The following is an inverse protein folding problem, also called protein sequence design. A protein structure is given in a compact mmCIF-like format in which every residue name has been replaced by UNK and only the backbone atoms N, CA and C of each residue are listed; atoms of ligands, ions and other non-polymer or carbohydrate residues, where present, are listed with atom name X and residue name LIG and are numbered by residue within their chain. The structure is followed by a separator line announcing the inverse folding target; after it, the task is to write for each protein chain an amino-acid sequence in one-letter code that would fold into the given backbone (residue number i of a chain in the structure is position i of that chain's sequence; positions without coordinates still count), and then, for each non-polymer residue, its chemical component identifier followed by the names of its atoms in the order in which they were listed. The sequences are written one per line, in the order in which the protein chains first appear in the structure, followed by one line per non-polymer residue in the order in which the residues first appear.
data_IF_593906882504
#
_entry.id   IF_593906882504
#
_cell.length_a   1.000
_cell.length_b   1.000
_cell.length_c   1.000
_cell.angle_alpha   90.00
_cell.angle_beta   90.00
_cell.angle_gamma   90.00
#
_symmetry.space_group_name_H-M   'P 1'
#
loop_
_entity.id
_entity.type
_entity.pdbx_description
1 polymer ?
#
# COMPACT_ATOMS: atom_id res chain seq x y z
N UNK A 1 -9.77 61.42 27.64
CA UNK A 1 -10.71 60.90 29.20
C UNK A 1 -11.03 59.39 29.34
N UNK A 2 -10.41 59.32 30.56
CA UNK A 2 -11.08 57.67 31.58
C UNK A 2 -10.91 56.95 30.86
N UNK A 3 -9.85 55.80 31.30
CA UNK A 3 -9.44 55.05 32.49
C UNK A 3 -10.39 54.55 33.22
N UNK A 4 -9.97 52.76 32.99
CA UNK A 4 -10.85 51.90 34.20
C UNK A 4 -10.34 50.42 33.42
N UNK A 5 -9.46 49.73 33.21
CA UNK A 5 -8.50 49.07 34.61
C UNK A 5 -9.77 47.45 35.05
N UNK A 6 -8.37 46.44 34.58
CA UNK A 6 -8.68 45.34 35.45
C UNK A 6 -10.01 44.22 35.69
N UNK A 7 -9.98 42.94 36.04
CA UNK A 7 -8.39 42.12 35.85
C UNK A 7 -8.73 40.70 35.25
N UNK A 8 -7.82 40.04 35.24
CA UNK A 8 -7.38 38.94 35.10
C UNK A 8 -8.15 37.42 35.81
N UNK A 9 -8.33 36.10 34.58
CA UNK A 9 -8.44 35.20 35.47
C UNK A 9 -8.19 34.33 34.57
N UNK A 10 -7.03 33.41 35.43
CA UNK A 10 -6.46 32.27 34.66
C UNK A 10 -7.47 31.01 35.84
N UNK A 11 -7.70 29.77 34.74
CA UNK A 11 -7.86 28.38 35.06
C UNK A 11 -7.32 27.28 34.05
N UNK A 12 -6.47 26.98 33.94
CA UNK A 12 -5.56 25.55 34.41
C UNK A 12 -5.63 24.37 33.73
N UNK A 13 -5.30 24.09 33.38
CA UNK A 13 -4.48 22.22 32.81
C UNK A 13 -5.06 21.40 33.74
N UNK A 14 -5.90 20.23 34.18
CA UNK A 14 -5.80 19.18 34.96
C UNK A 14 -5.41 17.93 33.73
N UNK A 15 -4.18 17.48 34.19
CA UNK A 15 -3.72 16.32 33.82
C UNK A 15 -3.79 15.39 35.37
N UNK A 16 -4.80 14.27 34.92
CA UNK A 16 -4.91 13.15 35.90
C UNK A 16 -4.40 12.22 36.20
N UNK A 17 -3.01 11.56 36.76
CA UNK A 17 -2.39 10.82 36.38
C UNK A 17 -2.57 9.59 37.86
N UNK A 18 -2.66 8.87 38.01
CA UNK A 18 -2.38 8.04 38.98
C UNK A 18 -2.97 8.14 39.96
N UNK A 19 -3.18 6.83 40.71
CA UNK A 19 -2.65 5.55 41.70
C UNK A 19 -3.43 5.69 43.48
N UNK A 20 -3.99 5.19 43.81
CA UNK A 20 -3.57 4.70 45.49
C UNK A 20 -4.38 5.15 46.26
N UNK A 21 -5.09 3.94 47.39
CA UNK A 21 -5.68 4.56 48.27
C UNK A 21 -6.87 4.05 48.58
N UNK A 22 -7.46 2.95 49.17
CA UNK A 22 -7.78 2.20 50.11
C UNK A 22 -9.16 2.59 51.09
N UNK A 23 -10.30 1.95 51.03
CA UNK A 23 -11.15 1.30 52.14
C UNK A 23 -11.95 1.13 51.91
N UNK A 24 -12.22 -0.38 52.48
CA UNK A 24 -13.32 -1.25 52.72
C UNK A 24 -14.90 -1.12 52.64
N UNK A 25 -15.71 -1.83 52.79
CA UNK A 25 -15.96 -3.78 52.70
C UNK A 25 -17.08 -3.90 52.65
N UNK A 26 -17.32 -5.01 51.88
CA UNK A 26 -18.74 -5.99 52.45
C UNK A 26 -18.52 -7.56 52.09
N UNK A 27 -18.58 -8.50 52.73
CA UNK A 27 -17.79 -9.53 52.65
C UNK A 27 -18.53 -10.80 51.70
N UNK A 28 -18.39 -11.39 50.32
CA UNK A 28 -18.78 -13.17 50.56
C UNK A 28 -18.14 -13.52 49.68
N UNK A 29 -17.26 -14.58 50.34
CA UNK A 29 -16.73 -15.95 48.91
C UNK A 29 -15.56 -15.61 48.65
N UNK A 30 -14.71 -15.90 49.47
CA UNK A 30 -12.77 -16.76 48.59
C UNK A 30 -13.38 -17.81 47.78
N UNK A 31 -13.88 -17.51 46.22
CA UNK A 31 -13.51 -18.34 45.33
C UNK A 31 -12.10 -18.33 44.72
N UNK A 32 -11.22 -18.72 44.84
CA UNK A 32 -9.76 -18.79 44.35
C UNK A 32 -9.92 -19.41 42.88
N UNK A 33 -9.76 -17.90 41.88
CA UNK A 33 -9.74 -18.48 40.66
C UNK A 33 -8.71 -17.45 40.49
N UNK A 34 -7.28 -18.35 40.76
CA UNK A 34 -6.01 -17.86 39.99
C UNK A 34 -6.19 -17.95 37.94
N UNK A 35 -6.71 -16.88 37.98
CA UNK A 35 -7.27 -17.61 36.14
C UNK A 35 -5.08 -17.62 35.46
N UNK A 36 -4.97 -18.06 35.10
CA UNK A 36 -3.79 -18.80 34.43
C UNK A 36 -3.69 -17.40 33.48
N UNK A 37 -2.53 -16.61 33.93
CA UNK A 37 -1.56 -16.02 33.22
C UNK A 37 -1.80 -16.39 32.11
N UNK A 38 -2.47 -15.67 30.87
CA UNK A 38 -2.70 -16.02 29.46
C UNK A 38 -0.84 -15.58 28.85
N UNK A 39 -0.11 -16.98 28.71
CA UNK A 39 0.71 -16.67 27.77
C UNK A 39 0.46 -16.01 26.37
N UNK A 40 1.34 -14.98 26.71
CA UNK A 40 1.34 -14.10 25.39
C UNK A 40 1.87 -15.30 24.17
N UNK A 41 0.63 -14.99 22.92
CA UNK A 41 1.08 -15.51 21.79
C UNK A 41 2.19 -15.21 21.13
N UNK A 42 3.08 -15.88 20.39
CA UNK A 42 4.22 -15.00 20.05
C UNK A 42 3.64 -14.44 18.94
N UNK A 43 4.62 -13.51 18.40
CA UNK A 43 4.27 -12.29 17.39
C UNK A 43 4.75 -13.44 16.00
N UNK A 44 3.53 -13.10 15.21
CA UNK A 44 4.24 -13.40 13.69
C UNK A 44 5.26 -13.28 12.84
N UNK A 45 5.62 -14.45 12.63
CA UNK A 45 7.06 -13.66 11.93
C UNK A 45 6.99 -12.62 11.04
N UNK A 46 8.12 -12.05 10.75
CA UNK A 46 8.39 -10.84 9.73
C UNK A 46 7.67 -11.61 8.25
N UNK A 47 7.22 -11.05 7.47
CA UNK A 47 7.27 -11.76 5.57
C UNK A 47 8.42 -11.85 5.37
N UNK A 48 9.06 -12.38 4.27
CA UNK A 48 10.38 -12.86 3.66
C UNK A 48 10.50 -11.67 3.03
N UNK A 49 11.44 -11.09 2.67
CA UNK A 49 11.95 -10.78 1.63
C UNK A 49 12.23 -11.07 0.35
N UNK A 50 11.24 -10.36 -0.52
CA UNK A 50 11.24 -10.52 -2.12
C UNK A 50 12.71 -10.30 -2.65
N UNK A 51 13.17 -11.37 -3.14
CA UNK A 51 14.49 -11.36 -3.99
C UNK A 51 14.30 -11.23 -5.39
N UNK A 52 15.88 -10.79 -6.43
CA UNK A 52 15.19 -10.48 -7.83
C UNK A 52 14.86 -12.04 -8.84
N UNK A 53 15.74 -13.50 -7.91
CA UNK A 53 15.19 -14.03 -8.40
C UNK A 53 13.53 -15.08 -8.68
N UNK A 54 13.07 -14.15 -7.29
CA UNK A 54 11.51 -14.94 -6.96
C UNK A 54 10.64 -14.02 -8.28
N UNK A 55 11.30 -12.61 -8.77
CA UNK A 55 10.40 -11.77 -10.01
C UNK A 55 10.91 -12.16 -11.48
N UNK A 56 12.48 -13.06 -11.53
CA UNK A 56 12.86 -13.22 -12.48
C UNK A 56 12.02 -13.95 -13.61
N UNK A 57 11.86 -13.31 -15.26
CA UNK A 57 11.35 -14.18 -16.17
C UNK A 57 10.36 -13.60 -16.85
N UNK A 58 9.36 -14.10 -17.17
CA UNK A 58 7.86 -13.76 -18.08
C UNK A 58 6.41 -13.64 -16.55
N UNK A 59 5.83 -12.65 -17.60
CA UNK A 59 4.50 -12.84 -16.02
C UNK A 59 3.64 -12.07 -17.50
N UNK A 60 2.49 -13.03 -16.99
CA UNK A 60 0.91 -12.89 -17.95
C UNK A 60 0.23 -12.09 -16.95
N UNK A 61 -0.43 -10.82 -16.91
CA UNK A 61 -1.07 -9.48 -15.80
C UNK A 61 -2.31 -9.49 -16.60
N UNK A 62 -3.44 -9.06 -15.56
CA UNK A 62 -4.81 -8.42 -15.72
C UNK A 62 -4.90 -7.40 -14.64
N UNK A 63 -5.22 -6.00 -15.31
CA UNK A 63 -5.49 -5.09 -14.66
C UNK A 63 -6.80 -4.63 -14.87
N UNK A 64 -7.44 -4.49 -13.36
CA UNK A 64 -8.84 -3.98 -13.03
C UNK A 64 -9.13 -2.55 -12.66
N UNK A 65 -10.10 -2.05 -12.94
CA UNK A 65 -10.55 -0.47 -12.53
C UNK A 65 -10.92 -0.27 -11.06
N UNK A 66 -10.75 0.61 -10.21
CA UNK A 66 -11.14 0.57 -8.99
C UNK A 66 -11.93 2.23 -9.29
N UNK A 67 -13.28 2.09 -8.29
CA UNK A 67 -13.98 1.11 -7.57
C UNK A 67 -14.62 0.09 -8.53
N UNK A 68 -14.53 -1.14 -8.70
CA UNK A 68 -15.05 -2.17 -9.51
C UNK A 68 -14.20 -3.09 -9.81
N UNK A 69 -14.49 -4.22 -10.59
CA UNK A 69 -13.77 -5.11 -11.62
C UNK A 69 -13.27 -5.67 -12.77
N UNK A 70 -13.26 -4.38 -13.19
CA UNK A 70 -14.07 -4.11 -14.62
C UNK A 70 -12.20 -4.22 -15.21
N UNK A 71 -12.35 -5.28 -16.37
CA UNK A 71 -10.66 -5.46 -17.02
C UNK A 71 -10.63 -4.39 -18.01
N UNK A 72 -9.83 -3.33 -17.30
CA UNK A 72 -8.89 -2.56 -18.01
C UNK A 72 -7.60 -2.60 -18.78
N UNK A 73 -6.96 -3.39 -18.98
CA UNK A 73 -5.41 -4.05 -19.63
C UNK A 73 -5.36 -5.46 -18.93
N UNK A 74 -5.40 -6.20 -19.98
CA UNK A 74 -4.20 -7.65 -20.16
C UNK A 74 -2.46 -7.58 -20.76
N UNK A 75 -1.96 -7.85 -20.06
CA UNK A 75 -0.58 -7.47 -20.90
C UNK A 75 0.63 -8.65 -20.28
N UNK A 76 1.44 -8.46 -20.37
CA UNK A 76 2.62 -9.29 -20.39
C UNK A 76 3.90 -8.69 -20.28
N UNK A 77 4.93 -9.22 -19.47
CA UNK A 77 6.23 -8.45 -18.92
C UNK A 77 6.99 -9.81 -19.40
N UNK A 78 8.28 -9.19 -20.20
CA UNK A 78 9.18 -10.05 -20.44
C UNK A 78 9.94 -9.12 -19.46
N UNK A 79 10.55 -9.91 -18.06
CA UNK A 79 11.59 -9.48 -17.24
C UNK A 79 13.21 -9.77 -17.21
N UNK A 80 13.90 -8.63 -17.83
CA UNK A 80 15.36 -8.68 -17.78
C UNK A 80 15.72 -8.53 -16.35
N UNK A 81 16.75 -9.34 -15.99
CA UNK A 81 16.66 -9.33 -14.85
C UNK A 81 18.22 -8.27 -14.60
N UNK A 82 17.50 -7.07 -14.24
CA UNK A 82 18.70 -5.76 -14.46
C UNK A 82 17.66 -4.59 -14.66
N UNK A 83 16.60 -4.40 -13.30
CA UNK A 83 16.33 -3.01 -12.71
C UNK A 83 15.37 -2.39 -13.70
N UNK A 84 15.06 -3.19 -15.01
CA UNK A 84 14.12 -2.67 -16.27
C UNK A 84 13.60 -3.50 -17.17
N UNK A 85 12.21 -3.35 -17.26
CA UNK A 85 11.50 -4.13 -17.65
C UNK A 85 10.49 -3.54 -18.94
N UNK A 86 9.90 -4.70 -19.79
CA UNK A 86 9.25 -4.46 -20.83
C UNK A 86 7.40 -4.75 -20.69
N UNK A 87 6.63 -3.90 -20.58
CA UNK A 87 5.71 -4.42 -20.50
C UNK A 87 4.81 -3.91 -21.69
N UNK A 88 4.45 -5.27 -22.22
CA UNK A 88 3.79 -5.43 -23.81
C UNK A 88 2.03 -5.51 -22.97
N UNK A 89 1.00 -4.73 -24.10
CA UNK A 89 -0.64 -4.35 -23.50
C UNK A 89 -0.69 -5.53 -24.74
N UNK A 90 -1.55 -6.57 -24.15
CA UNK A 90 -2.23 -7.60 -25.57
C UNK A 90 -3.15 -7.31 -26.33
N UNK A 91 -3.86 -6.10 -26.12
CA UNK A 91 -4.71 -5.85 -27.20
C UNK A 91 -3.96 -4.81 -28.19
N UNK A 92 -3.13 -3.44 -27.82
CA UNK A 92 -2.43 -2.85 -28.75
C UNK A 92 -1.20 -2.83 -29.14
N UNK A 93 -0.48 -4.20 -28.63
CA UNK A 93 0.83 -4.16 -28.63
C UNK A 93 2.15 -3.46 -28.22
N UNK A 94 1.38 -2.08 -27.68
CA UNK A 94 2.29 -1.22 -27.32
C UNK A 94 3.15 -1.81 -26.27
N UNK A 95 4.10 -0.97 -25.80
CA UNK A 95 4.96 -0.92 -25.26
C UNK A 95 5.61 0.05 -24.11
N UNK A 96 5.45 -0.14 -22.74
CA UNK A 96 5.99 0.61 -21.89
C UNK A 96 7.08 -0.15 -21.35
N UNK A 97 8.35 0.49 -21.11
CA UNK A 97 9.37 0.65 -20.12
C UNK A 97 9.28 1.14 -19.09
N UNK A 98 10.01 0.61 -18.13
CA UNK A 98 9.27 0.74 -16.55
C UNK A 98 10.76 -0.05 -15.58
N UNK A 99 10.89 0.72 -14.36
CA UNK A 99 12.13 0.40 -13.69
C UNK A 99 10.96 -0.34 -12.56
N UNK A 100 11.71 -1.02 -12.36
CA UNK A 100 11.50 -1.91 -10.75
C UNK A 100 12.57 -2.02 -9.75
N UNK A 101 12.37 -1.88 -8.01
CA UNK A 101 12.82 -1.50 -7.44
C UNK A 101 12.31 -2.70 -5.99
N UNK A 102 13.01 -3.58 -5.28
CA UNK A 102 12.63 -4.17 -4.42
C UNK A 102 12.67 -3.77 -3.12
N UNK A 103 11.98 -3.81 -2.27
CA UNK A 103 11.57 -2.94 -0.97
C UNK A 103 10.99 -3.73 0.05
N UNK A 104 11.48 -5.05 0.99
CA UNK A 104 11.19 -5.46 1.82
C UNK A 104 10.43 -6.88 1.13
N UNK A 105 9.13 -7.13 1.63
CA UNK A 105 7.81 -8.00 0.76
C UNK A 105 7.68 -7.64 -0.64
N UNK A 106 7.72 -6.22 -1.06
CA UNK A 106 7.25 -6.24 -2.42
C UNK A 106 8.02 -5.06 -3.21
N UNK A 107 7.21 -4.94 -4.84
CA UNK A 107 8.42 -4.68 -5.45
C UNK A 107 7.23 -3.13 -6.28
N UNK A 108 7.84 -2.37 -6.37
CA UNK A 108 7.68 -1.29 -6.76
C UNK A 108 8.23 -0.27 -8.16
N UNK A 109 7.26 -0.50 -8.78
CA UNK A 109 7.50 -0.44 -10.41
C UNK A 109 6.84 1.17 -11.13
N UNK A 110 7.97 1.96 -11.66
CA UNK A 110 7.51 3.59 -12.22
C UNK A 110 7.74 3.03 -13.70
N UNK A 111 6.60 3.55 -14.67
CA UNK A 111 6.80 3.67 -16.12
C UNK A 111 7.75 4.88 -16.62
N UNK A 112 8.56 4.55 -17.74
CA UNK A 112 8.34 5.99 -18.33
C UNK A 112 7.33 6.76 -18.98
N UNK A 113 7.21 7.68 -18.70
CA UNK A 113 5.94 8.42 -20.11
C UNK A 113 5.53 7.53 -21.27
N UNK A 114 4.37 7.34 -20.76
CA UNK A 114 3.35 6.77 -22.08
C UNK A 114 2.09 7.10 -22.27
N UNK A 115 1.13 7.00 -23.79
CA UNK A 115 0.41 7.09 -23.81
C UNK A 115 -0.79 6.09 -23.64
N UNK A 116 -2.06 5.92 -22.84
CA UNK A 116 -2.48 5.02 -22.10
C UNK A 116 -3.08 4.44 -23.50
N UNK A 117 -3.04 3.14 -23.35
CA UNK A 117 -4.18 2.12 -24.23
C UNK A 117 -5.57 2.51 -24.41
N UNK A 118 -5.82 2.64 -25.61
CA UNK A 118 -7.16 3.52 -25.82
C UNK A 118 -7.56 4.68 -25.72
N UNK A 119 -6.67 5.75 -25.61
CA UNK A 119 -6.52 7.06 -25.48
C UNK A 119 -6.40 7.47 -26.64
N UNK A 120 -7.04 8.80 -26.81
CA UNK A 120 -6.65 9.37 -28.16
C UNK A 120 -4.95 9.93 -28.35
N UNK A 121 -4.51 9.99 -29.64
CA UNK A 121 -3.26 10.13 -29.91
C UNK A 121 -2.39 11.60 -29.43
N UNK A 122 -3.51 12.43 -28.90
CA UNK A 122 -3.74 13.82 -28.56
C UNK A 122 -3.30 13.58 -26.98
N UNK A 123 -3.56 12.24 -26.56
CA UNK A 123 -3.98 12.29 -25.36
C UNK A 123 -3.07 12.66 -23.93
N UNK A 124 -2.82 13.28 -23.19
CA UNK A 124 -1.98 13.76 -21.99
C UNK A 124 -1.07 12.18 -21.79
N UNK A 125 0.41 12.07 -21.96
CA UNK A 125 1.33 11.52 -21.26
C UNK A 125 0.76 10.95 -19.55
N UNK A 126 0.73 9.84 -19.27
CA UNK A 126 0.93 9.12 -18.41
C UNK A 126 2.13 8.38 -17.48
N UNK A 127 2.46 8.31 -16.34
CA UNK A 127 3.08 7.07 -15.42
C UNK A 127 2.36 6.38 -15.18
N UNK A 128 3.08 5.07 -14.68
CA UNK A 128 2.28 4.34 -13.61
C UNK A 128 3.36 4.00 -12.47
N UNK A 129 2.70 3.58 -11.01
CA UNK A 129 3.54 3.82 -10.48
C UNK A 129 2.99 2.79 -9.30
N UNK A 130 3.24 1.31 -9.29
CA UNK A 130 2.44 -0.04 -8.80
C UNK A 130 3.81 -0.68 -7.31
N UNK A 131 2.80 -1.01 -6.89
CA UNK A 131 3.10 -1.65 -5.33
C UNK A 131 3.24 -3.44 -6.02
N UNK A 132 3.58 -4.10 -5.86
CA UNK A 132 3.38 -5.63 -5.93
C UNK A 132 3.61 -6.60 -4.68
N UNK A 133 3.38 -7.70 -4.29
CA UNK A 133 3.94 -8.48 -3.82
C UNK A 133 3.55 -9.89 -4.28
N UNK A 134 4.56 -10.97 -4.23
CA UNK A 134 4.51 -12.10 -4.25
C UNK A 134 3.74 -12.64 -3.63
N UNK A 135 2.53 -13.72 -3.57
CA UNK A 135 2.23 -14.69 -2.63
C UNK A 135 1.96 -15.70 -3.42
N UNK A 136 2.49 -17.12 -3.08
CA UNK A 136 3.21 -18.07 -3.90
C UNK A 136 3.38 -18.09 -5.02
N UNK A 137 3.09 -18.62 -6.39
CA UNK A 137 3.30 -18.02 -7.25
C UNK A 137 2.38 -16.80 -7.70
N UNK A 138 1.96 -16.12 -7.49
CA UNK A 138 0.67 -14.96 -7.79
C UNK A 138 1.58 -13.34 -7.30
N UNK A 139 1.98 -12.93 -8.15
CA UNK A 139 2.12 -11.47 -8.11
C UNK A 139 0.51 -10.42 -8.03
N UNK A 140 0.47 -9.83 -7.04
CA UNK A 140 -0.69 -8.80 -6.77
C UNK A 140 -0.34 -7.62 -6.46
N UNK A 141 -0.86 -6.75 -7.13
CA UNK A 141 -0.91 -5.42 -6.28
C UNK A 141 -1.89 -4.04 -6.65
N UNK A 142 -1.40 -2.84 -6.67
CA UNK A 142 -2.22 -1.71 -7.18
C UNK A 142 -1.19 -0.96 -7.89
N UNK A 143 -1.98 -0.07 -8.90
CA UNK A 143 -0.86 0.73 -9.76
C UNK A 143 -1.86 2.01 -9.69
N UNK A 144 -1.26 3.09 -9.02
CA UNK A 144 -1.65 4.74 -9.48
C UNK A 144 -1.26 5.04 -10.67
N UNK A 145 -1.96 5.48 -11.63
CA UNK A 145 -1.64 6.04 -12.85
C UNK A 145 -1.70 7.59 -12.73
N UNK A 146 -0.36 8.36 -13.23
CA UNK A 146 -0.37 9.71 -13.02
C UNK A 146 0.03 10.36 -13.88
N UNK A 147 -0.60 11.55 -13.88
CA UNK A 147 -0.28 12.66 -15.33
C UNK A 147 1.05 13.00 -14.96
N UNK A 148 2.10 12.31 -16.21
CA UNK A 148 3.66 12.52 -16.35
C UNK A 148 3.72 13.95 -16.24
N UNK A 149 2.99 15.16 -16.71
CA UNK A 149 3.54 16.49 -16.56
C UNK A 149 3.06 16.90 -15.05
N UNK A 150 2.11 16.36 -14.32
CA UNK A 150 1.90 16.43 -12.79
C UNK A 150 2.06 15.19 -11.91
N UNK A 151 2.72 14.73 -11.48
CA UNK A 151 3.49 13.46 -11.10
C UNK A 151 2.32 13.16 -9.26
N UNK A 152 1.84 14.01 -8.95
CA UNK A 152 1.66 14.37 -7.47
C UNK A 152 0.12 14.01 -8.11
N UNK A 153 -0.65 14.47 -9.16
CA UNK A 153 -2.17 14.21 -10.06
C UNK A 153 -1.94 12.71 -10.37
N UNK A 154 -3.15 12.05 -9.50
CA UNK A 154 -3.58 10.68 -9.93
C UNK A 154 -4.82 10.56 -10.63
N UNK A 155 -4.75 10.09 -11.91
CA UNK A 155 -5.86 10.03 -12.79
C UNK A 155 -6.80 9.02 -12.77
N UNK A 156 -6.10 7.86 -12.44
CA UNK A 156 -6.69 6.36 -12.23
C UNK A 156 -6.03 5.36 -11.09
N UNK A 157 -6.61 4.40 -10.31
CA UNK A 157 -5.83 3.32 -9.83
C UNK A 157 -6.67 2.06 -10.28
N UNK A 158 -5.59 0.89 -10.36
CA UNK A 158 -6.24 -0.36 -10.78
C UNK A 158 -5.59 -0.93 -9.99
N UNK A 159 -6.42 -2.15 -9.79
CA UNK A 159 -5.94 -3.59 -9.02
C UNK A 159 -5.26 -4.22 -10.30
N UNK A 160 -4.65 -5.12 -9.85
CA UNK A 160 -3.50 -6.31 -10.39
C UNK A 160 -3.24 -7.61 -9.88
N UNK A 161 -3.60 -8.45 -10.75
CA UNK A 161 -2.95 -10.08 -10.66
C UNK A 161 -2.37 -10.17 -12.07
N UNK A 162 -1.07 -11.07 -11.58
CA UNK A 162 0.11 -11.75 -12.44
C UNK A 162 0.63 -12.79 -12.08
N UNK A 163 0.50 -13.59 -12.98
CA UNK A 163 0.80 -15.53 -12.65
C UNK A 163 1.92 -15.85 -13.82
N UNK A 164 2.74 -16.17 -13.90
CA UNK A 164 3.74 -16.95 -14.80
C UNK A 164 2.88 -17.39 -15.74
N UNK A 165 3.35 -17.46 -16.96
CA UNK A 165 2.97 -18.01 -18.43
C UNK A 165 2.74 -19.30 -18.03
N UNK A 166 2.35 -20.40 -19.13
CA UNK A 166 2.50 -21.75 -18.62
C UNK A 166 3.12 -22.34 -19.99
#
# INVERSE_FOLDING_TARGET
MRRTAFPLAALTASVAACASGEKAADTAAAVDTTAPAATAAPAPAAPAALTAADIAGEWAGTSYATPGDSVVARWHIRSVTDSTAVLTFDDTKKTVNYRTTLAGDSLVSVSEPYTPPGAPANAPKTTFHAVGRLTGDTLRGVTHVMLASKPDSMVAEHRWVATRPK
#
